data_IF_613515788613
#
_entry.id   IF_613515788613
#
_cell.length_a   1.000
_cell.length_b   1.000
_cell.length_c   1.000
_cell.angle_alpha   90.00
_cell.angle_beta   90.00
_cell.angle_gamma   90.00
#
_symmetry.space_group_name_H-M   'P 1'
#
loop_
_entity.id
_entity.type
_entity.pdbx_description
1 polymer ?
#
# COMPACT_ATOMS: atom_id res chain seq x y z
N UNK A 1 2.70 25.34 -3.20
CA UNK A 1 3.23 25.37 -2.05
C UNK A 1 3.74 23.98 -1.79
N UNK A 2 4.71 23.73 -1.19
CA UNK A 2 4.75 22.24 -0.75
C UNK A 2 3.86 21.15 -0.23
N UNK A 3 3.16 22.17 0.57
CA UNK A 3 2.25 20.97 1.48
C UNK A 3 0.66 20.87 0.49
N UNK A 4 0.50 21.61 -0.65
CA UNK A 4 -1.14 21.50 -1.63
C UNK A 4 -0.65 20.51 -2.04
N UNK A 5 0.36 20.69 -2.57
CA UNK A 5 0.88 18.94 -3.76
C UNK A 5 0.70 17.39 -3.20
N UNK A 6 0.55 17.54 -1.77
CA UNK A 6 0.71 16.53 -1.15
C UNK A 6 -1.05 16.39 -0.43
N UNK A 7 -1.46 17.04 -0.38
CA UNK A 7 -3.12 16.90 -0.29
C UNK A 7 -3.55 16.62 -1.47
N UNK A 8 -3.25 16.70 -2.64
CA UNK A 8 -3.60 16.50 -4.03
C UNK A 8 -3.64 14.81 -4.26
N UNK A 9 -2.44 14.49 -3.72
CA UNK A 9 -2.37 13.03 -4.02
C UNK A 9 -3.19 12.19 -2.78
N UNK A 10 -3.24 12.93 -1.70
CA UNK A 10 -4.09 11.90 -0.32
C UNK A 10 -5.76 11.75 -1.47
N UNK A 11 -6.18 12.96 -1.89
CA UNK A 11 -7.16 13.22 -2.29
C UNK A 11 -7.47 12.02 -3.56
N UNK A 12 -6.68 11.82 -4.75
CA UNK A 12 -6.49 11.19 -5.61
C UNK A 12 -6.59 9.27 -5.31
N UNK A 13 -5.56 9.43 -4.42
CA UNK A 13 -5.49 8.15 -4.32
C UNK A 13 -6.68 7.50 -2.81
N UNK A 14 -7.40 8.07 -2.26
CA UNK A 14 -8.60 7.67 -2.00
C UNK A 14 -9.77 7.60 -2.61
N UNK A 15 -9.80 7.97 -3.77
CA UNK A 15 -10.61 7.96 -5.15
C UNK A 15 -10.44 6.19 -5.50
N UNK A 16 -10.66 5.47 -5.05
CA UNK A 16 -10.60 3.94 -5.56
C UNK A 16 -11.29 3.49 -6.85
N UNK A 17 -12.56 4.29 -7.48
CA UNK A 17 -13.11 3.90 -8.01
C UNK A 17 -12.52 4.34 -9.61
N UNK A 18 -10.93 5.21 -9.39
CA UNK A 18 -10.15 5.77 -10.73
C UNK A 18 -10.10 4.63 -11.32
N UNK A 19 -10.11 5.28 -13.07
CA UNK A 19 -9.78 3.92 -13.77
C UNK A 19 -8.30 3.15 -13.51
N UNK A 20 -7.96 1.99 -13.54
CA UNK A 20 -6.56 1.47 -13.17
C UNK A 20 -5.44 2.26 -14.17
N UNK A 21 -5.81 3.00 -15.53
CA UNK A 21 -4.91 3.71 -16.48
C UNK A 21 -4.60 4.66 -15.46
N UNK A 22 -5.55 5.13 -15.04
CA UNK A 22 -5.03 6.85 -14.28
C UNK A 22 -4.22 6.46 -13.00
N UNK A 23 -4.73 5.27 -12.34
CA UNK A 23 -3.98 5.01 -11.08
C UNK A 23 -2.55 4.66 -11.91
N UNK A 24 -2.47 4.06 -12.87
CA UNK A 24 -0.80 3.53 -13.42
C UNK A 24 -0.29 5.18 -13.54
N UNK A 25 -0.39 5.94 -14.09
CA UNK A 25 -0.28 7.12 -14.61
C UNK A 25 0.34 8.02 -13.39
N UNK A 26 -0.65 8.00 -12.58
CA UNK A 26 -0.19 8.49 -11.21
C UNK A 26 0.96 7.97 -10.09
N UNK A 27 0.74 6.46 -10.40
CA UNK A 27 1.84 5.64 -9.49
C UNK A 27 3.19 6.22 -10.16
N UNK A 28 2.98 6.22 -11.65
CA UNK A 28 4.14 6.06 -12.37
C UNK A 28 5.13 7.28 -11.84
N UNK A 29 4.43 8.85 -12.04
CA UNK A 29 4.78 10.07 -11.78
C UNK A 29 5.18 10.16 -10.18
N UNK A 30 4.48 9.42 -8.80
CA UNK A 30 5.24 8.94 -8.15
C UNK A 30 6.51 8.45 -7.89
N UNK A 31 6.76 7.22 -8.61
CA UNK A 31 7.77 6.80 -9.30
C UNK A 31 9.06 7.57 -9.57
N UNK A 32 8.82 8.20 -10.49
CA UNK A 32 9.73 9.51 -11.27
C UNK A 32 10.34 9.83 -10.00
N UNK A 33 9.31 11.06 -9.30
CA UNK A 33 9.76 11.82 -7.69
C UNK A 33 10.61 11.04 -6.93
N UNK A 34 10.57 9.66 -6.87
CA UNK A 34 11.16 9.49 -5.77
C UNK A 34 12.68 8.87 -6.24
N UNK A 35 12.73 8.75 -7.17
CA UNK A 35 14.15 8.79 -7.94
C UNK A 35 15.29 9.59 -7.76
N UNK A 36 14.25 10.83 -7.68
CA UNK A 36 15.52 12.06 -7.41
C UNK A 36 15.34 12.51 -6.11
N UNK A 37 14.21 12.11 -5.17
CA UNK A 37 14.60 12.75 -3.67
C UNK A 37 13.50 11.50 -3.13
N UNK A 38 14.51 11.56 -1.60
CA UNK A 38 13.17 10.87 -0.86
C UNK A 38 11.74 10.79 -0.56
N UNK A 39 11.21 10.01 -0.72
CA UNK A 39 9.59 9.88 -0.74
C UNK A 39 9.05 10.51 1.15
N UNK A 40 8.10 11.02 0.57
CA UNK A 40 7.31 11.59 1.66
C UNK A 40 6.66 10.62 2.38
N UNK A 41 6.24 10.41 3.73
CA UNK A 41 5.21 9.20 3.81
C UNK A 41 4.09 9.39 3.34
N UNK A 42 3.42 10.51 2.80
CA UNK A 42 1.92 10.52 2.58
C UNK A 42 2.37 10.37 0.66
N UNK A 43 3.35 10.10 0.64
CA UNK A 43 3.81 9.75 -1.43
C UNK A 43 3.84 8.17 -1.16
N UNK A 44 4.30 7.39 -0.43
CA UNK A 44 4.17 6.44 0.08
C UNK A 44 3.01 5.69 0.31
N UNK A 45 2.23 6.35 1.31
CA UNK A 45 0.71 6.49 1.46
C UNK A 45 -0.01 6.52 0.02
N UNK A 46 0.17 7.13 -0.96
CA UNK A 46 -0.41 7.35 -2.39
C UNK A 46 -0.12 6.08 -2.90
N UNK A 47 0.84 5.95 -3.17
CA UNK A 47 1.41 4.85 -3.80
C UNK A 47 0.72 3.27 -3.74
N UNK A 48 0.92 3.40 -2.44
CA UNK A 48 0.21 1.93 -2.11
C UNK A 48 -1.03 1.61 -1.91
N UNK A 49 -2.04 2.59 -1.46
CA UNK A 49 -3.32 2.77 -1.85
C UNK A 49 -4.03 2.68 -3.67
N UNK A 50 -2.80 3.59 -4.97
CA UNK A 50 -3.32 3.53 -5.75
C UNK A 50 -3.09 1.56 -6.28
N UNK A 51 -1.89 1.35 -5.38
CA UNK A 51 -1.85 -0.13 -6.04
C UNK A 51 -2.00 -1.34 -5.09
N UNK A 52 -2.82 -0.99 -4.19
CA UNK A 52 -3.43 -2.05 -3.27
C UNK A 52 -3.78 -3.61 -4.03
N UNK A 53 -3.44 -4.46 -3.53
CA UNK A 53 -3.96 -5.67 -4.01
C UNK A 53 -5.63 -6.39 -3.55
N UNK A 54 -6.12 -5.86 -2.51
CA UNK A 54 -7.46 -5.85 -1.94
C UNK A 54 -7.69 -4.37 -2.52
N UNK A 55 -9.22 -4.46 -3.17
CA UNK A 55 -9.68 -3.33 -3.19
C UNK A 55 -10.58 -2.83 -1.47
N UNK A 56 -10.60 -1.60 -0.96
CA UNK A 56 -11.86 -1.60 0.00
C UNK A 56 -13.26 -1.54 -0.39
N UNK A 57 -13.29 -0.82 -1.13
CA UNK A 57 -14.87 -0.02 -1.62
C UNK A 57 -15.18 0.03 -3.29
N UNK A 58 -13.86 -0.54 -3.99
CA UNK A 58 -13.87 -0.45 -5.03
C UNK A 58 -14.01 -1.50 -5.49
N UNK A 59 -14.64 -1.60 -7.16
CA UNK A 59 -14.32 -2.84 -7.82
C UNK A 59 -13.09 -3.31 -8.39
N UNK A 60 -13.02 -5.09 -8.50
CA UNK A 60 -11.53 -5.54 -8.68
C UNK A 60 -11.20 -5.21 -10.18
N UNK A 61 -12.27 -4.82 -11.25
CA UNK A 61 -11.75 -3.83 -12.42
C UNK A 61 -11.13 -2.97 -12.67
N UNK A 62 -10.90 -2.19 -10.92
CA UNK A 62 -10.24 -1.04 -11.51
C UNK A 62 -8.95 -1.12 -10.31
N UNK A 63 -7.95 -2.15 -10.49
CA UNK A 63 -7.14 -2.47 -9.98
C UNK A 63 -5.91 -2.15 -10.87
N UNK A 64 -5.02 -1.59 -10.53
CA UNK A 64 -3.64 -1.74 -12.09
C UNK A 64 -3.19 -3.38 -11.80
N UNK A 65 -2.93 -3.75 -12.88
CA UNK A 65 -2.75 -4.83 -13.25
C UNK A 65 -1.17 -5.36 -12.44
N UNK A 66 -1.58 -6.97 -12.39
CA UNK A 66 0.13 -7.58 -11.47
C UNK A 66 1.13 -7.29 -12.03
N UNK A 67 1.78 -6.79 -13.25
CA UNK A 67 2.56 -6.72 -13.79
C UNK A 67 3.51 -4.72 -13.81
N UNK A 68 2.21 -4.12 -13.67
CA UNK A 68 2.46 -2.84 -13.15
C UNK A 68 2.96 -2.82 -11.39
N UNK A 69 2.20 -3.31 -10.81
CA UNK A 69 2.57 -3.73 -9.24
C UNK A 69 3.53 -4.09 -8.94
N UNK A 70 4.30 -5.17 -10.19
CA UNK A 70 5.70 -5.61 -10.15
C UNK A 70 6.47 -4.97 -10.45
N UNK A 71 6.70 -3.90 -11.46
CA UNK A 71 7.44 -3.07 -11.63
C UNK A 71 7.61 -1.86 -10.93
N UNK A 72 6.44 -1.65 -9.76
CA UNK A 72 6.69 -0.72 -9.36
C UNK A 72 7.46 -1.29 -7.96
N UNK A 73 7.20 -1.85 -7.57
CA UNK A 73 7.51 -2.68 -6.12
C UNK A 73 9.30 -3.16 -6.61
N UNK A 74 9.90 -3.43 -7.96
CA UNK A 74 11.31 -3.74 -8.13
C UNK A 74 11.96 -2.21 -8.21
N UNK A 75 10.75 -0.80 -8.81
CA UNK A 75 11.41 0.08 -8.75
C UNK A 75 11.65 0.56 -7.07
N UNK A 76 10.86 0.77 -6.15
CA UNK A 76 11.27 0.90 -4.78
C UNK A 76 11.60 -0.31 -4.04
N UNK A 77 12.29 -1.91 -4.54
CA UNK A 77 12.99 -2.38 -3.88
C UNK A 77 14.75 -1.98 -4.39
N UNK A 78 14.49 -1.28 -5.36
CA UNK A 78 15.92 -0.49 -6.06
C UNK A 78 16.60 0.80 -5.53
N UNK A 79 15.76 1.48 -5.22
CA UNK A 79 15.77 2.75 -4.16
C UNK A 79 16.60 2.62 -2.99
N UNK A 80 16.67 1.18 -2.59
CA UNK A 80 16.90 1.04 -1.10
C UNK A 80 16.60 1.79 -0.32
N UNK A 81 15.30 2.47 -0.02
CA UNK A 81 14.97 2.92 1.36
C UNK A 81 15.14 2.24 2.85
N UNK A 82 14.92 3.56 3.53
CA UNK A 82 15.22 2.78 4.57
C UNK A 82 14.41 2.11 5.46
N UNK A 83 14.93 1.08 6.15
CA UNK A 83 13.64 0.32 6.67
C UNK A 83 11.95 0.64 7.36
N UNK A 84 11.88 1.77 7.08
CA UNK A 84 10.73 2.79 7.88
C UNK A 84 8.84 1.41 7.55
N UNK A 85 8.38 2.00 8.78
CA UNK A 85 7.05 1.19 8.33
C UNK A 85 6.80 1.75 7.30
N UNK A 86 6.52 2.78 7.02
CA UNK A 86 5.71 3.68 5.56
C UNK A 86 6.08 2.98 4.41
N UNK A 87 7.64 2.52 3.93
CA UNK A 87 7.94 1.55 3.05
C UNK A 87 7.46 0.26 3.26
N UNK A 88 7.14 -0.13 4.47
CA UNK A 88 6.98 -1.54 4.74
C UNK A 88 5.68 -1.65 3.85
N UNK A 89 4.38 -0.80 4.68
CA UNK A 89 3.13 -0.68 4.07
C UNK A 89 2.86 -0.71 2.84
N UNK A 90 3.65 0.22 2.08
CA UNK A 90 3.10 0.62 0.97
C UNK A 90 3.86 -0.95 -0.35
N UNK A 91 5.06 -1.35 0.67
CA UNK A 91 5.42 -2.65 -0.26
C UNK A 91 4.29 -3.56 0.14
N UNK A 92 3.85 -4.09 0.85
CA UNK A 92 2.75 -5.03 1.52
C UNK A 92 1.73 -4.62 1.01
N UNK A 93 0.80 -3.47 0.54
CA UNK A 93 -0.20 -3.44 -0.16
C UNK A 93 -0.18 -3.56 -1.59
N UNK A 94 1.11 -3.50 -2.12
CA UNK A 94 1.56 -3.77 -3.69
C UNK A 94 2.07 -5.22 -3.51
N UNK A 95 1.75 -5.82 -2.65
CA UNK A 95 2.12 -7.41 -3.02
C UNK A 95 1.37 -8.60 -2.39
N UNK A 96 0.31 -7.56 -1.61
CA UNK A 96 -0.28 -8.69 -0.65
C UNK A 96 -1.37 -9.50 -1.47
N UNK A 97 -1.06 -11.37 -0.62
CA UNK A 97 -1.62 -12.28 -1.53
C UNK A 97 -3.38 -12.20 -1.18
N UNK A 98 -3.67 -12.51 -2.89
CA UNK A 98 -5.38 -12.23 -2.22
C UNK A 98 -6.05 -13.64 -2.80
N UNK A 99 -5.15 -14.54 -2.81
CA UNK A 99 -5.68 -16.00 -3.29
C UNK A 99 -5.91 -15.98 -4.86
N UNK A 100 -6.19 -15.06 -4.99
CA UNK A 100 -6.79 -14.57 -7.01
C UNK A 100 -5.51 -14.30 -7.95
N UNK A 101 -5.18 -15.34 -8.80
CA UNK A 101 -4.21 -15.14 -9.68
C UNK A 101 -4.14 -13.96 -10.50
N UNK A 102 -5.37 -13.45 -11.25
CA UNK A 102 -5.85 -12.29 -11.71
C UNK A 102 -4.82 -11.05 -10.71
N UNK A 103 -4.43 -10.97 -9.41
CA UNK A 103 -4.37 -10.11 -8.79
C UNK A 103 -3.33 -9.87 -7.97
N UNK A 104 -2.56 -11.16 -7.99
CA UNK A 104 -1.56 -11.69 -7.16
C UNK A 104 -0.19 -11.55 -8.01
N UNK A 105 0.54 -10.48 -7.95
CA UNK A 105 2.05 -10.37 -8.03
C UNK A 105 2.62 -11.79 -7.80
N UNK A 106 3.56 -11.96 -8.89
CA UNK A 106 4.40 -13.25 -8.80
C UNK A 106 5.24 -13.70 -7.31
N UNK A 107 5.03 -14.99 -6.88
CA UNK A 107 5.63 -15.63 -5.58
C UNK A 107 6.82 -14.74 -5.44
N UNK A 108 8.14 -14.93 -7.01
CA UNK A 108 8.96 -14.20 -6.70
C UNK A 108 9.69 -13.05 -6.32
N UNK A 109 8.37 -12.46 -6.42
CA UNK A 109 8.68 -10.92 -6.26
C UNK A 109 8.15 -10.36 -4.89
N UNK A 110 7.02 -11.59 -4.10
CA UNK A 110 6.41 -11.54 -2.88
C UNK A 110 7.85 -11.81 -1.94
N UNK A 111 8.10 -12.86 -2.59
CA UNK A 111 9.75 -13.36 -1.22
C UNK A 111 10.59 -12.17 -1.46
N UNK A 112 10.92 -11.44 -2.35
CA UNK A 112 11.54 -9.61 -2.23
C UNK A 112 11.08 -9.25 -0.75
N UNK A 113 9.97 -8.99 -1.07
CA UNK A 113 9.13 -8.05 0.16
C UNK A 113 9.40 -9.07 1.48
N UNK A 114 8.92 -9.93 0.99
CA UNK A 114 9.12 -10.31 2.60
C UNK A 114 10.43 -10.47 3.27
N UNK A 115 11.40 -10.78 2.70
CA UNK A 115 13.34 -10.84 3.14
C UNK A 115 13.22 -9.04 3.14
N UNK A 116 12.93 -8.21 2.61
CA UNK A 116 13.15 -6.88 2.83
C UNK A 116 12.34 -6.66 4.29
N UNK A 117 10.94 -7.55 4.52
CA UNK A 117 10.66 -6.99 5.72
C UNK A 117 11.28 -7.35 7.07
N UNK A 118 12.12 -8.19 7.19
CA UNK A 118 12.86 -8.93 7.80
C UNK A 118 13.86 -8.05 8.76
N UNK A 119 13.74 -6.74 7.65
CA UNK A 119 14.94 -6.15 8.33
C UNK A 119 14.25 -4.70 9.22
N UNK A 120 13.08 -4.87 9.44
CA UNK A 120 12.11 -4.24 10.68
C UNK A 120 12.24 -5.01 11.62
N UNK A 121 12.22 -4.30 12.64
CA UNK A 121 11.86 -4.84 14.33
C UNK A 121 10.70 -5.54 14.84
N UNK A 122 9.42 -5.38 13.85
CA UNK A 122 8.16 -5.95 14.14
C UNK A 122 7.61 -6.49 12.61
N UNK A 123 8.91 -6.73 11.90
CA UNK A 123 8.53 -7.65 10.19
C UNK A 123 7.39 -8.68 10.46
N UNK A 124 7.20 -9.49 11.80
CA UNK A 124 6.87 -10.92 11.64
C UNK A 124 5.08 -10.27 11.49
N UNK A 125 4.62 -9.09 11.93
CA UNK A 125 3.36 -8.53 11.97
C UNK A 125 3.00 -8.77 10.26
N UNK A 126 3.84 -7.83 10.01
CA UNK A 126 3.72 -7.62 8.35
C UNK A 126 3.58 -8.54 7.47
N UNK A 127 4.76 -9.28 7.76
CA UNK A 127 5.29 -10.65 6.99
C UNK A 127 3.64 -12.01 7.04
N UNK A 128 2.83 -11.62 8.09
CA UNK A 128 1.56 -12.26 8.18
C UNK A 128 0.48 -11.65 7.04
N UNK A 129 0.35 -10.05 7.54
CA UNK A 129 -0.26 -9.44 6.39
C UNK A 129 -0.15 -9.56 4.69
N UNK A 130 1.14 -10.16 4.53
CA UNK A 130 1.76 -10.15 3.49
C UNK A 130 1.14 -11.08 2.62
N UNK A 131 1.03 -12.08 3.45
CA UNK A 131 1.15 -13.81 3.73
C UNK A 131 -0.62 -14.13 3.25
N UNK A 132 -0.87 -14.28 4.31
CA UNK A 132 -2.44 -14.38 4.92
C UNK A 132 -3.24 -13.56 4.86
N UNK A 133 -4.40 -13.64 4.03
CA UNK A 133 -5.36 -13.01 3.23
C UNK A 133 -6.45 -13.09 4.05
N UNK A 134 -7.09 -13.85 4.71
CA UNK A 134 -7.78 -13.80 6.11
C UNK A 134 -7.45 -13.50 7.05
N UNK A 135 -6.17 -12.79 7.50
CA UNK A 135 -5.64 -11.60 8.75
C UNK A 135 -6.81 -10.62 7.92
N UNK A 136 -7.35 -9.82 9.54
CA UNK A 136 -8.17 -9.01 9.88
C UNK A 136 -6.53 -7.94 9.88
N UNK A 137 -7.05 -6.85 9.67
CA UNK A 137 -6.17 -5.40 9.60
C UNK A 137 -6.35 -5.19 11.10
N UNK A 138 -5.09 -4.75 11.84
CA UNK A 138 -4.93 -4.20 13.06
C UNK A 138 -5.24 -2.87 13.29
N UNK A 139 -5.57 -2.03 13.99
CA UNK A 139 -5.46 -0.89 14.25
C UNK A 139 -4.43 0.11 13.57
N UNK A 140 -3.19 -0.14 13.64
CA UNK A 140 -2.45 0.49 12.97
C UNK A 140 -2.58 0.30 11.68
N UNK A 141 -2.64 -0.29 10.86
CA UNK A 141 -2.81 -0.84 9.50
C UNK A 141 -4.08 -0.10 9.06
N UNK A 142 -4.94 -0.35 10.20
CA UNK A 142 -6.14 0.53 9.57
C UNK A 142 -6.07 1.70 9.44
N UNK A 143 -5.94 2.43 10.31
CA UNK A 143 -5.14 4.27 10.80
C UNK A 143 -4.35 4.43 9.50
N UNK A 144 -3.48 3.63 9.29
CA UNK A 144 -2.42 3.85 8.40
C UNK A 144 -3.33 3.93 6.77
N UNK A 145 -3.95 2.86 6.45
CA UNK A 145 -4.66 2.93 5.34
C UNK A 145 -5.68 3.51 5.23
N UNK A 146 -6.45 4.15 6.13
CA UNK A 146 -7.51 5.65 5.56
C UNK A 146 -6.54 6.93 5.57
N UNK A 147 -5.21 7.05 5.74
CA UNK A 147 -4.79 8.20 6.10
C UNK A 147 -5.16 9.43 7.13
N UNK A 148 -6.10 8.95 7.78
CA UNK A 148 -6.67 9.33 9.11
C UNK A 148 -5.27 8.58 10.45
N UNK A 149 -5.37 9.74 11.01
CA UNK A 149 -4.76 9.74 12.32
C UNK A 149 -5.65 9.57 13.01
N UNK A 150 -6.61 8.69 13.68
CA UNK A 150 -7.95 9.05 14.77
C UNK A 150 -7.28 10.54 15.47
N UNK A 151 -8.42 11.39 15.91
CA UNK A 151 -8.56 12.61 16.47
C UNK A 151 -8.16 11.96 17.69
N UNK A 152 -7.77 12.75 18.74
CA UNK A 152 -7.69 12.64 19.60
C UNK A 152 -8.85 12.58 20.59
N UNK A 153 -8.97 10.97 21.27
CA UNK A 153 -10.38 10.88 21.90
C UNK A 153 -11.54 9.96 21.14
N UNK A 154 -11.26 9.50 20.04
CA UNK A 154 -11.84 8.14 19.04
C UNK A 154 -11.28 7.36 19.05
N UNK A 155 -12.36 6.02 19.51
CA UNK A 155 -12.05 4.77 19.55
C UNK A 155 -12.98 4.21 18.40
N UNK A 156 -12.21 3.58 17.47
CA UNK A 156 -13.50 2.65 16.46
C UNK A 156 -13.69 1.21 17.57
N UNK A 157 -14.84 1.18 17.69
CA UNK A 157 -15.78 -0.25 18.11
C UNK A 157 -15.74 -1.40 16.90
N UNK A 158 -14.83 -2.47 17.02
CA UNK A 158 -15.35 -3.27 16.45
C UNK A 158 -16.59 -3.73 16.60
N UNK A 159 -17.99 -4.14 15.51
CA UNK A 159 -18.89 -4.11 15.82
C UNK A 159 -18.77 -5.50 16.25
N UNK A 160 -19.09 -6.32 17.34
CA UNK A 160 -19.41 -7.56 17.84
C UNK A 160 -20.42 -8.26 16.92
N UNK A 161 -20.28 -9.34 16.70
CA UNK A 161 -21.14 -10.10 15.85
C UNK A 161 -21.59 -10.79 16.84
N UNK A 162 -22.50 -10.27 17.00
CA UNK A 162 -23.89 -11.25 18.00
C UNK A 162 -24.18 -12.64 17.32
N UNK A 163 -23.80 -13.60 17.93
CA UNK A 163 -24.40 -14.98 17.17
C UNK A 163 -26.02 -15.23 17.18
#
# INVERSE_FOLDING_TARGET
RPGEDLEVWMMLASFEWLQATTKVEIGRQLLAKFRKRQPAARELWALGRLGNRTAIYGSLDRLIPPSEAEAWLQTLLALDLGPTENVAYCLVLLAQYTGDRARDVADGVREQVARWLQRLPDGARLLELLTNPDRDLERAEQSWMLGEALPAGLVLFAADSKP
#
